data_IF_449450505406
#
_entry.id   IF_449450505406
#
_cell.length_a   1.000
_cell.length_b   1.000
_cell.length_c   1.000
_cell.angle_alpha   90.00
_cell.angle_beta   90.00
_cell.angle_gamma   90.00
#
_symmetry.space_group_name_H-M   'P 1'
#
loop_
_entity.id
_entity.type
_entity.pdbx_description
1 polymer ?
#
# COMPACT_ATOMS: atom_id res chain seq x y z
N UNK A 1 -63.77 12.27 48.17
CA UNK A 1 -62.85 11.37 48.51
C UNK A 1 -61.94 11.38 47.36
N UNK A 2 -60.80 12.63 46.91
CA UNK A 2 -59.88 12.99 47.97
C UNK A 2 -58.83 11.73 47.83
N UNK A 3 -57.60 12.48 47.50
CA UNK A 3 -55.84 11.76 47.16
C UNK A 3 -55.53 12.16 46.00
N UNK A 4 -54.51 12.77 45.44
CA UNK A 4 -53.34 13.80 46.57
C UNK A 4 -52.76 13.64 45.37
N UNK A 5 -52.16 15.57 45.49
CA UNK A 5 -51.13 15.79 44.08
C UNK A 5 -50.48 16.03 45.25
N UNK A 6 -49.21 14.71 44.37
CA UNK A 6 -47.71 14.97 45.28
C UNK A 6 -46.90 15.98 44.72
N UNK A 7 -46.70 16.82 45.13
CA UNK A 7 -45.93 18.34 44.95
C UNK A 7 -44.11 18.32 44.13
N UNK A 8 -43.75 17.13 44.89
CA UNK A 8 -42.40 16.91 44.73
C UNK A 8 -41.52 16.77 43.30
N UNK A 9 -41.99 16.36 42.03
CA UNK A 9 -41.04 16.03 40.94
C UNK A 9 -40.98 17.10 39.89
N UNK A 10 -41.49 18.61 40.64
CA UNK A 10 -41.73 19.96 39.89
C UNK A 10 -40.15 20.74 40.05
N UNK A 11 -39.98 20.26 41.48
CA UNK A 11 -38.91 21.18 42.26
C UNK A 11 -36.94 21.60 41.84
N UNK A 12 -36.96 20.68 40.67
CA UNK A 12 -35.22 20.28 40.11
C UNK A 12 -34.96 20.97 39.20
N UNK A 13 -35.89 21.35 38.45
CA UNK A 13 -36.02 22.42 37.08
C UNK A 13 -36.21 24.02 37.23
N UNK A 14 -36.66 24.52 38.69
CA UNK A 14 -36.41 26.06 38.78
C UNK A 14 -35.30 26.44 39.46
N UNK A 15 -34.23 26.07 39.09
CA UNK A 15 -32.83 27.14 39.49
C UNK A 15 -31.68 27.49 39.04
N UNK A 16 -32.06 27.38 37.85
CA UNK A 16 -31.20 27.57 36.23
C UNK A 16 -31.48 29.34 36.25
N UNK A 17 -31.79 29.94 36.68
CA UNK A 17 -32.33 31.57 36.64
C UNK A 17 -31.27 32.52 37.67
N UNK A 18 -30.32 32.64 37.32
CA UNK A 18 -29.32 33.67 38.19
C UNK A 18 -28.88 34.34 36.39
N UNK A 19 -28.96 35.71 36.66
CA UNK A 19 -28.61 36.78 35.66
C UNK A 19 -26.93 36.42 35.51
N UNK A 20 -26.73 35.43 35.06
CA UNK A 20 -25.46 35.75 34.35
C UNK A 20 -24.92 37.13 33.33
N UNK A 21 -24.46 37.95 33.03
CA UNK A 21 -24.40 39.28 32.91
C UNK A 21 -23.31 38.95 31.55
N UNK A 22 -23.45 39.05 30.32
CA UNK A 22 -23.26 39.50 28.92
C UNK A 22 -21.47 38.82 28.91
N UNK A 23 -20.91 39.55 30.10
CA UNK A 23 -19.42 40.16 29.83
C UNK A 23 -19.29 38.59 30.85
N UNK A 24 -19.79 37.91 31.74
CA UNK A 24 -19.35 36.79 32.10
C UNK A 24 -19.60 35.56 31.33
N UNK A 25 -20.82 35.68 30.55
CA UNK A 25 -20.54 34.34 29.65
C UNK A 25 -19.85 35.15 28.19
N UNK A 26 -19.03 35.26 28.13
CA UNK A 26 -18.16 35.91 26.65
C UNK A 26 -16.70 35.35 27.74
N UNK A 27 -16.17 35.66 29.06
CA UNK A 27 -15.32 34.76 29.98
C UNK A 27 -15.63 33.43 29.72
N UNK A 28 -16.54 32.76 30.51
CA UNK A 28 -16.49 31.78 30.33
C UNK A 28 -16.48 30.89 29.07
N UNK A 29 -17.09 31.38 28.14
CA UNK A 29 -16.35 30.33 26.86
C UNK A 29 -15.26 30.97 26.37
N UNK A 30 -14.73 31.97 26.16
CA UNK A 30 -13.06 32.10 26.48
C UNK A 30 -12.15 31.27 26.87
N UNK A 31 -12.46 31.03 28.30
CA UNK A 31 -11.74 29.77 29.04
C UNK A 31 -12.23 29.13 28.78
N UNK A 32 -13.27 28.10 28.15
CA UNK A 32 -13.89 26.84 27.99
C UNK A 32 -13.94 26.33 26.00
N UNK A 33 -12.87 27.11 25.15
CA UNK A 33 -13.39 26.85 23.97
C UNK A 33 -13.49 25.58 23.38
N UNK A 34 -13.25 24.30 23.93
CA UNK A 34 -13.30 22.95 23.58
C UNK A 34 -14.66 22.63 23.47
N UNK A 35 -15.68 23.20 24.67
CA UNK A 35 -17.08 22.94 24.62
C UNK A 35 -17.63 23.25 23.18
N UNK A 36 -18.07 24.21 22.47
CA UNK A 36 -17.99 24.72 21.17
C UNK A 36 -17.31 23.79 20.49
N UNK A 37 -16.55 22.95 20.58
CA UNK A 37 -16.03 21.76 20.23
C UNK A 37 -16.15 20.73 19.60
N UNK A 38 -16.78 20.23 20.96
CA UNK A 38 -17.23 18.81 21.51
C UNK A 38 -18.46 18.51 21.38
N UNK A 39 -19.59 19.65 21.05
CA UNK A 39 -21.19 19.24 21.05
C UNK A 39 -21.11 20.59 19.88
N UNK A 40 -21.71 19.93 18.94
CA UNK A 40 -21.78 20.14 17.36
C UNK A 40 -23.25 20.91 17.59
N UNK A 41 -24.31 20.22 18.27
CA UNK A 41 -25.70 20.18 18.53
C UNK A 41 -26.14 21.62 19.55
N UNK A 42 -25.47 21.48 20.47
CA UNK A 42 -25.61 22.70 21.04
C UNK A 42 -25.16 24.02 20.53
N UNK A 43 -24.42 24.38 18.80
CA UNK A 43 -24.41 25.36 18.28
C UNK A 43 -25.63 25.13 17.46
N UNK A 44 -25.90 24.15 16.83
CA UNK A 44 -27.22 23.96 15.77
C UNK A 44 -28.28 24.68 16.90
N UNK A 45 -28.77 24.08 18.12
CA UNK A 45 -29.84 24.24 18.56
C UNK A 45 -30.03 26.06 19.21
N UNK A 46 -29.00 26.09 19.22
CA UNK A 46 -28.45 28.39 19.79
C UNK A 46 -28.72 28.36 18.89
N UNK A 47 -28.87 28.33 17.65
CA UNK A 47 -28.84 29.23 16.27
C UNK A 47 -30.33 28.92 15.32
N UNK A 48 -31.10 28.19 16.54
CA UNK A 48 -32.73 28.15 15.72
C UNK A 48 -33.11 29.18 15.30
N UNK A 49 -33.74 29.77 14.41
CA UNK A 49 -33.77 31.36 13.91
C UNK A 49 -34.99 31.54 14.51
N UNK A 50 -34.34 33.13 15.27
CA UNK A 50 -35.24 33.98 16.01
C UNK A 50 -34.94 34.80 14.81
N UNK A 51 -35.96 35.06 13.79
CA UNK A 51 -35.88 36.22 12.89
C UNK A 51 -35.27 37.42 13.44
N UNK A 52 -33.94 38.11 13.22
CA UNK A 52 -33.31 39.28 13.34
C UNK A 52 -32.22 39.59 13.72
N UNK A 53 -31.23 39.61 12.71
CA UNK A 53 -30.90 41.10 12.33
C UNK A 53 -29.51 40.82 11.46
N UNK A 54 -29.25 41.66 10.95
CA UNK A 54 -27.69 42.06 9.18
C UNK A 54 -27.14 42.32 10.32
N UNK A 55 -25.74 41.91 10.45
CA UNK A 55 -24.52 41.94 9.89
C UNK A 55 -23.46 40.91 10.70
N UNK A 56 -23.24 40.26 11.50
CA UNK A 56 -22.48 39.46 11.99
C UNK A 56 -23.03 37.87 12.08
N UNK A 57 -24.06 37.34 11.42
CA UNK A 57 -24.24 35.96 11.26
C UNK A 57 -24.08 35.80 10.41
N UNK A 58 -23.48 35.83 9.51
CA UNK A 58 -22.76 35.60 8.06
C UNK A 58 -21.70 34.75 8.38
N UNK A 59 -20.54 35.47 9.13
CA UNK A 59 -19.43 35.30 8.79
C UNK A 59 -18.82 33.60 9.56
N UNK A 60 -19.27 33.33 10.80
CA UNK A 60 -19.46 32.12 11.19
C UNK A 60 -20.23 30.59 10.17
N UNK A 61 -21.20 31.21 9.57
CA UNK A 61 -22.26 30.37 8.42
C UNK A 61 -21.19 30.04 7.43
N UNK A 62 -20.51 31.41 7.32
CA UNK A 62 -19.61 31.08 5.89
C UNK A 62 -18.21 30.46 6.49
N UNK A 63 -17.91 30.51 7.48
CA UNK A 63 -16.51 30.05 7.68
C UNK A 63 -16.79 28.13 8.22
N UNK A 64 -17.98 28.07 8.80
CA UNK A 64 -18.46 26.82 9.18
C UNK A 64 -18.89 26.14 7.73
N UNK A 65 -19.35 26.18 6.64
CA UNK A 65 -18.91 26.10 4.80
C UNK A 65 -17.93 25.99 4.61
N UNK A 66 -17.04 26.65 4.75
CA UNK A 66 -15.74 26.50 4.43
C UNK A 66 -15.14 25.50 5.23
N UNK A 67 -14.88 25.31 6.44
CA UNK A 67 -14.46 24.00 6.88
C UNK A 67 -14.99 22.70 5.97
N UNK A 68 -16.27 22.84 6.25
CA UNK A 68 -16.86 21.50 5.77
C UNK A 68 -16.64 21.36 4.45
N UNK A 69 -16.68 22.73 3.48
CA UNK A 69 -16.47 22.04 2.18
C UNK A 69 -14.63 21.95 1.76
N UNK A 70 -13.63 22.53 2.75
CA UNK A 70 -12.25 21.91 3.05
C UNK A 70 -12.61 20.13 3.37
N UNK A 71 -13.45 20.19 4.23
CA UNK A 71 -12.94 18.75 4.36
C UNK A 71 -13.91 17.64 3.59
N UNK A 72 -14.97 17.88 2.72
CA UNK A 72 -14.84 17.33 1.76
C UNK A 72 -14.30 17.25 0.49
N UNK A 73 -13.43 18.33 0.56
CA UNK A 73 -12.36 18.31 -0.76
C UNK A 73 -11.13 17.51 -0.22
N UNK A 74 -10.79 17.20 0.87
CA UNK A 74 -9.56 16.26 1.49
C UNK A 74 -10.30 14.83 1.12
N UNK A 75 -11.43 14.86 1.51
CA UNK A 75 -12.05 12.86 1.46
C UNK A 75 -12.03 13.03 -0.05
N UNK A 76 -12.28 13.91 -0.82
CA UNK A 76 -12.73 13.64 -1.68
C UNK A 76 -11.09 13.29 -2.72
N UNK A 77 -10.46 14.01 -2.47
CA UNK A 77 -8.75 13.39 -2.84
C UNK A 77 -8.50 12.57 -2.25
N UNK A 78 -8.45 12.42 -0.72
CA UNK A 78 -8.12 10.56 -0.50
C UNK A 78 -9.02 9.67 -1.19
N UNK A 79 -10.02 9.97 -1.12
CA UNK A 79 -10.75 9.14 -2.27
C UNK A 79 -10.77 8.36 -4.02
N UNK A 80 -9.60 9.45 -4.25
CA UNK A 80 -8.70 9.78 -5.60
C UNK A 80 -7.95 8.78 -5.52
N UNK A 81 -7.52 8.94 -4.34
CA UNK A 81 -5.50 8.31 -3.99
C UNK A 81 -5.91 6.99 -3.70
N UNK A 82 -6.87 6.83 -3.19
CA UNK A 82 -7.46 5.10 -2.80
C UNK A 82 -7.56 4.58 -3.91
N UNK A 83 -8.73 4.97 -5.06
CA UNK A 83 -8.88 4.70 -6.31
C UNK A 83 -7.78 4.62 -7.24
N UNK A 84 -7.08 4.96 -7.00
CA UNK A 84 -5.88 4.96 -8.46
C UNK A 84 -5.00 4.09 -7.31
N UNK A 85 -4.67 4.05 -6.12
CA UNK A 85 -3.97 2.75 -5.62
C UNK A 85 -4.63 1.09 -5.73
N UNK A 86 -5.85 1.14 -5.33
CA UNK A 86 -6.70 0.34 -5.90
C UNK A 86 -6.82 -0.54 -7.44
N UNK A 87 -6.70 0.45 -8.22
CA UNK A 87 -6.58 0.12 -9.76
C UNK A 87 -5.23 -0.12 -9.73
N UNK A 88 -4.15 0.32 -9.82
CA UNK A 88 -2.87 -0.40 -9.86
C UNK A 88 -2.37 -1.02 -8.99
N UNK A 89 -2.88 -1.78 -7.48
CA UNK A 89 -2.80 -3.01 -7.23
C UNK A 89 -3.96 -4.35 -7.94
N UNK A 90 -4.92 -3.69 -8.69
CA UNK A 90 -5.72 -4.49 -9.18
C UNK A 90 -4.91 -5.24 -10.72
N UNK A 91 -4.21 -4.04 -11.29
CA UNK A 91 -3.74 -4.35 -12.54
C UNK A 91 -2.58 -5.04 -11.98
N UNK A 92 -1.73 -4.77 -11.53
CA UNK A 92 -0.48 -5.48 -10.97
C UNK A 92 -0.99 -6.67 -10.79
N UNK A 93 -2.49 -7.29 -10.04
CA UNK A 93 -2.58 -8.73 -9.65
C UNK A 93 -2.99 -9.30 -11.05
N UNK A 94 -3.41 -8.51 -11.94
CA UNK A 94 -3.98 -9.33 -12.86
C UNK A 94 -2.56 -9.77 -13.77
N UNK A 95 -1.54 -9.08 -14.08
CA UNK A 95 -0.45 -8.80 -14.77
C UNK A 95 0.31 -9.85 -14.10
N UNK A 96 0.55 -10.23 -13.07
CA UNK A 96 0.84 -11.68 -12.02
C UNK A 96 -0.16 -13.17 -12.42
N UNK A 97 -1.23 -12.62 -12.17
CA UNK A 97 -2.11 -14.36 -12.55
C UNK A 97 -1.52 -14.53 -13.53
N UNK A 98 -1.69 -13.47 -14.76
CA UNK A 98 -1.35 -13.80 -16.42
C UNK A 98 0.09 -14.49 -16.68
N UNK A 99 0.84 -13.65 -16.43
CA UNK A 99 2.26 -14.48 -15.83
C UNK A 99 2.42 -15.69 -15.65
N UNK A 100 1.60 -15.58 -14.21
CA UNK A 100 1.55 -17.12 -13.97
C UNK A 100 1.13 -18.16 -14.92
N UNK A 101 -0.04 -18.06 -15.29
CA UNK A 101 -1.12 -18.90 -16.38
C UNK A 101 -0.03 -19.34 -17.54
N UNK A 102 0.61 -18.02 -18.27
CA UNK A 102 1.50 -18.11 -19.26
C UNK A 102 2.69 -19.13 -18.84
N UNK A 103 3.16 -19.24 -17.62
CA UNK A 103 4.36 -19.59 -17.23
C UNK A 103 4.01 -21.17 -17.00
N UNK A 104 2.60 -21.70 -16.50
CA UNK A 104 2.37 -23.12 -15.95
C UNK A 104 1.72 -23.72 -18.22
N UNK A 105 1.44 -22.88 -18.36
CA UNK A 105 1.20 -23.24 -19.96
C UNK A 105 2.75 -23.39 -20.86
N UNK A 106 3.85 -23.42 -20.33
CA UNK A 106 4.92 -24.08 -21.12
C UNK A 106 5.45 -25.48 -20.58
N UNK A 107 5.18 -26.17 -22.10
CA UNK A 107 5.21 -27.61 -22.26
C UNK A 107 7.15 -28.31 -22.18
N UNK A 108 8.06 -27.21 -21.75
CA UNK A 108 9.28 -27.52 -21.46
C UNK A 108 10.25 -26.28 -20.63
N UNK A 109 11.05 -26.87 -20.22
CA UNK A 109 11.99 -26.27 -19.24
C UNK A 109 12.46 -24.95 -19.86
N UNK A 110 12.71 -25.55 -21.19
CA UNK A 110 13.75 -24.29 -22.05
C UNK A 110 12.74 -23.14 -22.66
N UNK A 111 11.67 -23.44 -22.53
CA UNK A 111 10.30 -22.74 -22.96
C UNK A 111 9.97 -22.23 -21.67
N UNK A 112 9.77 -22.50 -20.17
CA UNK A 112 9.71 -21.76 -19.40
C UNK A 112 11.14 -20.49 -19.06
N UNK A 113 11.86 -20.75 -19.17
CA UNK A 113 13.47 -20.09 -18.84
C UNK A 113 13.20 -18.85 -19.91
N UNK A 114 13.20 -19.40 -21.15
CA UNK A 114 12.99 -18.29 -22.28
C UNK A 114 11.75 -17.55 -22.39
N UNK A 115 11.02 -17.90 -21.92
CA UNK A 115 9.84 -16.79 -21.28
C UNK A 115 9.96 -16.40 -20.05
N UNK A 116 10.53 -16.76 -19.44
CA UNK A 116 10.71 -15.49 -17.99
C UNK A 116 12.21 -14.52 -18.39
N UNK A 117 12.94 -14.65 -18.92
CA UNK A 117 14.24 -13.68 -19.70
C UNK A 117 14.39 -13.52 -20.55
N UNK A 118 12.82 -13.55 -21.73
CA UNK A 118 12.97 -12.98 -22.74
C UNK A 118 11.91 -11.22 -22.43
N UNK A 119 12.28 -10.18 -23.63
CA UNK A 119 12.24 -9.01 -23.61
C UNK A 119 10.57 -9.12 -23.66
N UNK A 120 10.00 -9.60 -24.48
CA UNK A 120 8.40 -10.24 -24.98
C UNK A 120 7.93 -11.17 -24.20
N UNK A 121 8.41 -11.80 -23.20
CA UNK A 121 7.51 -12.54 -22.16
C UNK A 121 7.28 -12.27 -20.81
N UNK A 122 7.59 -12.79 -19.54
CA UNK A 122 6.79 -12.33 -18.18
C UNK A 122 7.62 -10.57 -18.21
N UNK A 123 8.42 -10.00 -18.64
CA UNK A 123 8.91 -8.62 -18.63
C UNK A 123 7.81 -7.96 -19.19
N UNK A 124 7.02 -8.07 -20.68
CA UNK A 124 6.21 -7.98 -21.00
C UNK A 124 4.77 -7.57 -20.66
N UNK A 125 4.06 -9.00 -19.58
CA UNK A 125 3.32 -9.47 -19.13
C UNK A 125 3.04 -8.47 -17.16
N UNK A 126 4.17 -8.38 -17.31
CA UNK A 126 4.38 -7.38 -15.71
C UNK A 126 4.43 -6.20 -16.17
N UNK A 127 4.75 -5.42 -17.31
CA UNK A 127 5.33 -4.40 -17.24
C UNK A 127 6.46 -3.84 -16.80
N UNK A 128 7.29 -4.70 -16.75
CA UNK A 128 8.65 -4.14 -16.26
C UNK A 128 9.73 -4.10 -17.77
N UNK A 129 11.07 -3.55 -17.29
CA UNK A 129 12.08 -3.46 -18.07
C UNK A 129 13.17 -4.78 -18.61
N UNK A 130 12.85 -5.50 -17.60
CA UNK A 130 13.92 -6.68 -17.10
C UNK A 130 13.44 -7.53 -16.18
N UNK A 131 13.43 -8.85 -16.57
CA UNK A 131 13.29 -10.12 -15.71
C UNK A 131 14.52 -11.14 -15.42
N UNK A 132 15.59 -11.23 -14.45
CA UNK A 132 16.88 -11.81 -14.50
C UNK A 132 16.11 -13.12 -13.04
N UNK A 133 16.29 -14.48 -14.04
CA UNK A 133 16.48 -15.63 -13.11
C UNK A 133 17.88 -15.49 -12.76
N UNK A 134 18.14 -15.91 -11.04
CA UNK A 134 19.86 -16.22 -10.79
C UNK A 134 19.64 -17.31 -9.99
N UNK A 135 20.89 -18.25 -9.83
CA UNK A 135 20.39 -18.92 -9.32
C UNK A 135 21.97 -19.53 -8.53
N UNK A 136 22.45 -19.39 -7.13
CA UNK A 136 23.47 -19.98 -6.36
C UNK A 136 24.13 -21.36 -7.04
N UNK A 137 25.82 -21.31 -7.15
CA UNK A 137 26.37 -22.43 -7.79
C UNK A 137 27.84 -22.21 -6.81
N UNK A 138 28.39 -23.61 -6.79
CA UNK A 138 29.26 -24.35 -5.47
C UNK A 138 30.36 -24.10 -6.66
N UNK A 139 29.81 -24.61 -8.18
CA UNK A 139 31.37 -24.70 -8.86
C UNK A 139 31.30 -24.24 -9.98
N UNK A 140 31.07 -23.12 -10.38
CA UNK A 140 31.00 -22.20 -11.35
C UNK A 140 31.91 -20.87 -10.98
N UNK A 141 32.26 -20.40 -12.25
CA UNK A 141 32.43 -19.10 -11.72
C UNK A 141 31.10 -17.68 -11.96
N UNK A 142 30.89 -16.79 -11.23
CA UNK A 142 29.71 -16.27 -11.50
C UNK A 142 29.49 -15.33 -12.58
N UNK A 143 28.60 -15.40 -12.95
CA UNK A 143 28.38 -14.85 -14.39
C UNK A 143 27.09 -15.34 -15.46
N UNK A 144 27.30 -15.30 -16.77
CA UNK A 144 26.24 -15.76 -17.67
C UNK A 144 26.23 -16.89 -17.58
N UNK A 145 25.08 -17.70 -16.73
CA UNK A 145 24.96 -19.13 -16.96
C UNK A 145 24.44 -19.69 -18.70
N UNK A 146 23.79 -21.00 -18.37
CA UNK A 146 22.71 -21.40 -19.74
C UNK A 146 21.50 -20.48 -20.02
N UNK A 147 21.36 -20.13 -21.47
CA UNK A 147 20.31 -19.37 -21.82
C UNK A 147 19.83 -18.32 -20.70
N UNK A 148 20.35 -17.49 -20.16
CA UNK A 148 20.60 -16.10 -19.97
C UNK A 148 19.97 -16.25 -18.24
N UNK A 149 20.08 -17.52 -17.88
CA UNK A 149 19.95 -17.49 -15.73
C UNK A 149 21.50 -16.62 -15.55
N UNK A 150 21.72 -16.04 -14.46
CA UNK A 150 22.69 -15.73 -14.29
C UNK A 150 23.00 -16.95 -12.97
N UNK A 151 24.76 -16.91 -12.83
CA UNK A 151 25.45 -17.27 -11.81
C UNK A 151 25.35 -16.51 -10.70
N UNK A 152 25.14 -17.01 -9.77
CA UNK A 152 25.89 -16.60 -8.20
C UNK A 152 26.61 -17.06 -7.26
N UNK A 153 27.73 -16.65 -7.12
CA UNK A 153 28.62 -17.52 -5.92
C UNK A 153 27.84 -17.71 -5.08
N UNK A 154 27.91 -18.57 -3.99
CA UNK A 154 27.35 -19.86 -2.89
C UNK A 154 27.89 -18.44 -1.85
N UNK A 155 26.09 -18.14 -1.20
CA UNK A 155 25.64 -17.14 -0.19
C UNK A 155 25.60 -15.60 -1.12
N UNK A 156 25.53 -15.55 -2.14
CA UNK A 156 25.28 -14.14 -2.49
C UNK A 156 24.07 -14.24 -2.74
N UNK A 157 22.68 -14.67 -2.55
CA UNK A 157 21.32 -14.38 -2.38
C UNK A 157 21.56 -13.78 -0.89
N UNK A 158 22.11 -14.55 0.07
CA UNK A 158 22.36 -13.80 1.47
C UNK A 158 23.17 -12.97 1.42
N UNK A 159 23.63 -12.69 0.70
CA UNK A 159 24.57 -11.55 1.02
C UNK A 159 23.43 -10.31 -0.04
N UNK A 160 23.17 -10.26 -0.45
CA UNK A 160 21.92 -9.72 -1.47
C UNK A 160 20.94 -9.20 -0.08
N UNK A 161 19.70 -10.05 -0.34
CA UNK A 161 18.80 -10.08 0.64
C UNK A 161 19.27 -10.07 2.04
N UNK A 162 19.77 -10.43 2.92
CA UNK A 162 20.10 -10.84 4.09
C UNK A 162 19.04 -11.53 4.22
N UNK A 163 18.38 -11.94 5.06
CA UNK A 163 16.99 -13.11 5.73
C UNK A 163 16.17 -12.43 5.29
N UNK A 164 15.91 -11.25 4.09
CA UNK A 164 14.72 -10.85 3.66
C UNK A 164 14.20 -12.47 2.80
N UNK A 165 13.01 -12.24 2.60
CA UNK A 165 12.25 -12.95 1.37
C UNK A 165 12.00 -12.18 0.06
N UNK A 166 11.82 -10.90 0.31
CA UNK A 166 12.02 -9.87 -0.69
C UNK A 166 12.88 -8.73 -0.56
N UNK A 167 12.94 -7.81 -1.18
CA UNK A 167 13.35 -6.24 -0.61
C UNK A 167 13.13 -5.63 -2.05
N UNK A 168 12.31 -4.30 -1.82
CA UNK A 168 11.84 -3.46 -2.83
C UNK A 168 12.92 -2.13 -2.83
N UNK A 169 13.34 -1.40 -3.68
CA UNK A 169 14.08 -0.39 -3.95
C UNK A 169 13.59 0.53 -4.94
N UNK A 170 13.39 1.18 -4.36
CA UNK A 170 13.35 3.07 -5.71
C UNK A 170 14.12 3.47 -5.58
N UNK A 171 14.48 4.06 -6.64
CA UNK A 171 15.25 5.35 -7.16
C UNK A 171 16.96 4.46 -7.17
N UNK A 172 16.72 3.25 -7.60
CA UNK A 172 18.04 2.36 -7.18
C UNK A 172 19.04 2.79 -8.71
N UNK A 173 20.58 2.69 -8.51
CA UNK A 173 21.25 2.23 -9.37
C UNK A 173 21.41 0.36 -9.85
N UNK A 174 20.63 0.49 -10.32
CA UNK A 174 20.58 -1.34 -10.72
C UNK A 174 21.88 -2.00 -11.23
N UNK A 175 22.07 -3.04 -10.40
CA UNK A 175 23.23 -3.79 -10.50
C UNK A 175 23.63 -4.45 -12.16
N UNK A 176 25.13 -3.95 -12.79
CA UNK A 176 25.59 -5.14 -14.32
C UNK A 176 25.29 -6.35 -13.64
N UNK A 177 25.69 -6.75 -12.69
CA UNK A 177 25.69 -7.69 -12.39
C UNK A 177 24.33 -8.51 -12.73
N UNK A 178 23.36 -8.10 -11.99
CA UNK A 178 21.86 -8.77 -12.47
C UNK A 178 21.21 -8.39 -13.64
N UNK A 179 21.43 -6.89 -13.92
CA UNK A 179 20.89 -6.19 -15.34
C UNK A 179 21.53 -6.89 -16.31
N UNK A 180 23.02 -6.38 -16.68
CA UNK A 180 23.90 -6.51 -17.61
C UNK A 180 23.93 -5.41 -18.34
N UNK A 181 23.17 -4.83 -19.23
CA UNK A 181 23.06 -3.78 -20.23
C UNK A 181 22.07 -3.00 -19.45
N UNK A 182 21.17 -3.59 -19.61
CA UNK A 182 19.40 -3.17 -18.75
C UNK A 182 19.56 -2.60 -17.83
N UNK A 183 20.58 -2.74 -16.66
CA UNK A 183 20.64 -1.48 -15.81
C UNK A 183 20.49 -0.30 -15.60
N UNK A 184 20.81 0.38 -16.96
CA UNK A 184 21.19 1.96 -16.86
C UNK A 184 19.39 2.29 -17.13
N UNK A 185 18.68 1.20 -16.97
CA UNK A 185 17.49 1.68 -17.67
C UNK A 185 16.43 1.11 -16.80
N UNK A 186 16.84 0.64 -15.49
CA UNK A 186 16.34 -0.01 -14.44
C UNK A 186 16.45 1.04 -13.25
N UNK A 187 14.89 2.21 -12.97
CA UNK A 187 14.66 2.94 -12.09
C UNK A 187 14.36 2.47 -10.79
N UNK A 188 13.78 1.76 -10.58
CA UNK A 188 13.43 1.11 -9.27
C UNK A 188 13.82 -0.77 -9.32
N UNK A 189 13.31 -2.03 -8.47
CA UNK A 189 13.66 -2.86 -8.15
C UNK A 189 12.93 -3.82 -7.44
N UNK A 190 12.28 -5.14 -7.82
CA UNK A 190 12.14 -6.06 -6.72
C UNK A 190 12.68 -7.02 -7.01
N UNK A 191 13.57 -7.70 -5.61
CA UNK A 191 14.59 -8.82 -5.35
C UNK A 191 13.86 -10.05 -4.69
N UNK A 192 13.55 -11.07 -5.33
CA UNK A 192 12.53 -11.94 -4.49
C UNK A 192 13.56 -13.09 -4.28
N UNK A 193 13.56 -14.04 -2.72
CA UNK A 193 14.50 -15.17 -2.93
C UNK A 193 13.39 -16.21 -3.01
N UNK A 194 14.04 -17.16 -4.31
CA UNK A 194 13.51 -18.16 -4.31
C UNK A 194 14.33 -19.14 -3.69
N UNK A 195 13.34 -20.45 -3.15
CA UNK A 195 13.55 -21.93 -2.79
C UNK A 195 13.26 -23.04 -3.46
N UNK A 196 13.69 -23.92 -4.40
CA UNK A 196 13.43 -24.48 -5.32
C UNK A 196 13.59 -25.97 -4.09
N UNK A 197 14.43 -26.46 -3.35
CA UNK A 197 14.10 -27.57 -2.66
C UNK A 197 15.42 -27.27 -1.52
N UNK A 198 15.32 -28.08 -0.35
CA UNK A 198 16.32 -27.94 0.52
C UNK A 198 17.88 -28.83 -0.13
N UNK A 199 17.28 -29.53 -1.19
CA UNK A 199 19.02 -30.16 -2.02
C UNK A 199 19.26 -29.04 -2.67
N UNK A 200 18.87 -28.19 -3.25
CA UNK A 200 18.96 -27.30 -4.46
C UNK A 200 19.59 -25.68 -3.44
N UNK A 201 20.85 -25.61 -4.43
CA UNK A 201 21.40 -24.31 -3.61
C UNK A 201 20.05 -23.14 -4.01
N UNK A 202 20.04 -22.17 -3.21
CA UNK A 202 18.70 -20.89 -3.73
C UNK A 202 19.20 -20.09 -4.68
N UNK A 203 17.76 -19.37 -4.97
CA UNK A 203 17.87 -18.69 -5.87
C UNK A 203 17.08 -17.26 -6.19
N UNK A 204 17.68 -16.85 -7.00
CA UNK A 204 16.83 -14.80 -6.49
C UNK A 204 16.28 -14.69 -8.34
N UNK A 205 15.22 -14.27 -8.53
CA UNK A 205 14.71 -13.76 -9.42
C UNK A 205 14.45 -11.70 -8.87
N UNK A 206 15.28 -10.92 -9.93
CA UNK A 206 15.41 -9.90 -9.70
C UNK A 206 14.69 -9.33 -11.21
N UNK A 207 13.33 -8.57 -10.91
CA UNK A 207 12.52 -7.61 -11.62
C UNK A 207 12.95 -6.08 -11.77
N UNK A 208 13.52 -5.39 -13.03
CA UNK A 208 13.62 -4.35 -12.89
C UNK A 208 12.61 -3.93 -13.56
N UNK A 209 12.05 -2.39 -13.74
CA UNK A 209 11.57 -1.44 -13.64
C UNK A 209 12.24 -0.44 -14.31
N UNK A 210 11.40 0.56 -14.94
CA UNK A 210 12.02 1.73 -15.71
C UNK A 210 11.56 3.05 -14.86
N UNK A 211 10.33 2.90 -14.34
CA UNK A 211 9.78 3.97 -13.36
C UNK A 211 10.36 3.64 -12.14
N UNK A 212 10.79 4.87 -11.33
CA UNK A 212 11.73 4.89 -10.30
C UNK A 212 10.51 4.74 -9.01
N UNK A 213 9.01 4.74 -9.50
CA UNK A 213 8.54 4.47 -8.07
C UNK A 213 7.37 3.57 -8.22
N UNK A 214 7.79 2.15 -9.08
CA UNK A 214 6.98 1.16 -9.06
C UNK A 214 7.20 0.32 -8.35
N UNK A 215 8.34 0.39 -7.83
CA UNK A 215 8.40 -0.72 -7.01
C UNK A 215 9.30 0.44 -5.72
N UNK A 216 8.46 0.71 -4.39
CA UNK A 216 8.30 0.99 -3.41
C UNK A 216 8.76 0.33 -2.33
N UNK A 217 9.94 0.67 -0.75
CA UNK A 217 9.47 -0.06 -0.29
C UNK A 217 8.36 -0.44 1.17
N UNK A 218 7.49 0.40 0.67
CA UNK A 218 6.52 0.96 1.71
C UNK A 218 4.70 0.13 1.24
N UNK A 219 5.41 -0.71 -0.03
CA UNK A 219 4.09 -1.77 -1.02
C UNK A 219 3.94 -3.15 -0.13
N UNK A 220 2.72 -3.67 -0.02
CA UNK A 220 2.51 -4.88 -0.01
C UNK A 220 3.43 -5.85 -0.78
N UNK A 221 3.98 -6.82 -0.44
CA UNK A 221 4.54 -8.05 -0.99
C UNK A 221 4.61 -8.99 -1.45
N UNK A 222 2.93 -9.04 -0.96
CA UNK A 222 1.72 -10.65 -1.16
C UNK A 222 1.76 -10.79 -2.47
N UNK A 223 1.90 -9.95 -3.45
CA UNK A 223 2.32 -10.36 -5.05
C UNK A 223 3.32 -11.37 -5.17
N UNK A 224 4.63 -10.31 -4.76
CA UNK A 224 6.07 -11.10 -4.80
C UNK A 224 6.13 -12.16 -4.46
N UNK A 225 5.25 -12.47 -2.78
CA UNK A 225 5.11 -13.72 -2.75
C UNK A 225 4.86 -14.74 -3.14
N UNK A 226 3.68 -14.75 -3.61
CA UNK A 226 2.75 -15.34 -4.47
C UNK A 226 3.69 -15.72 -6.24
N UNK A 227 4.27 -14.81 -6.48
CA UNK A 227 5.11 -14.80 -7.34
C UNK A 227 5.74 -15.88 -7.54
N UNK A 228 7.09 -15.33 -6.24
CA UNK A 228 8.41 -16.45 -5.73
C UNK A 228 7.46 -18.32 -5.67
N UNK A 229 6.89 -18.22 -5.20
CA UNK A 229 5.95 -19.70 -5.24
C UNK A 229 5.57 -20.37 -6.51
N UNK A 230 5.41 -19.68 -7.13
CA UNK A 230 4.88 -19.83 -8.69
C UNK A 230 6.32 -20.18 -9.70
N UNK A 231 6.97 -19.65 -9.52
CA UNK A 231 8.12 -19.77 -9.88
C UNK A 231 8.83 -20.39 -9.46
N UNK A 232 9.20 -20.81 -7.96
CA UNK A 232 9.24 -21.90 -7.13
C UNK A 232 8.97 -23.55 -7.50
N UNK A 233 7.37 -23.74 -7.62
CA UNK A 233 7.20 -24.60 -7.99
C UNK A 233 6.94 -24.83 -9.58
N UNK A 234 7.10 -23.98 -10.48
CA UNK A 234 6.85 -24.31 -12.11
C UNK A 234 8.87 -24.75 -12.29
N UNK A 235 9.80 -23.97 -11.63
CA UNK A 235 11.32 -24.75 -11.69
C UNK A 235 10.89 -26.25 -10.90
N UNK A 236 10.99 -26.36 -9.87
CA UNK A 236 10.87 -28.00 -9.27
C UNK A 236 10.30 -29.33 -9.91
N UNK A 237 9.10 -29.07 -10.44
CA UNK A 237 8.40 -29.76 -11.66
C UNK A 237 9.45 -30.02 -12.24
N UNK A 238 10.31 -29.17 -13.03
CA UNK A 238 11.31 -29.77 -14.28
C UNK A 238 12.17 -30.28 -13.64
N UNK A 239 12.70 -30.03 -12.40
CA UNK A 239 13.80 -30.50 -11.92
C UNK A 239 13.64 -31.83 -11.04
N UNK A 240 12.38 -32.54 -11.29
CA UNK A 240 12.31 -33.41 -10.82
C UNK A 240 12.30 -33.44 -9.10
N UNK A 241 12.22 -32.21 -8.13
CA UNK A 241 12.81 -32.19 -6.85
C UNK A 241 11.51 -32.54 -6.25
N UNK A 242 12.46 -33.19 -4.83
CA UNK A 242 10.98 -33.63 -4.33
C UNK A 242 10.13 -32.26 -3.71
N UNK A 243 8.70 -32.62 -3.34
CA UNK A 243 8.33 -31.83 -2.98
C UNK A 243 8.10 -31.39 -1.18
N UNK A 244 8.20 -29.59 -1.29
CA UNK A 244 8.45 -29.15 0.11
C UNK A 244 7.61 -29.89 1.11
N UNK A 245 7.65 -30.49 1.92
CA UNK A 245 7.47 -31.14 2.90
C UNK A 245 6.60 -29.90 4.15
#
# INVERSE_FOLDING_TARGET
MAHTNDPESTQVASQLTSDFTEEQVKDYLRAHPRLLTEDPDLIADMMAPTRANADNVVDLQALMIEQLQKRVRQLRDIQADLIEATSFNSLASQSVHQASIDMMGRRSFETLVDYMIAKDGMSDVLGLETVTLCIETNNEVAGIGIRGIRLLEQGGVERILGTQAYQLTANVEASRGLYGQQAEEVGSEALIRLHFSDATPPGLLALGAKDPHKFHPEQAGDLLDYLARVVEQSVALWLDLPAKG
#
